data_IF_172735117819
#
_entry.id   IF_172735117819
#
_cell.length_a   1.000
_cell.length_b   1.000
_cell.length_c   1.000
_cell.angle_alpha   90.00
_cell.angle_beta   90.00
_cell.angle_gamma   90.00
#
_symmetry.space_group_name_H-M   'P 1'
#
loop_
_entity.id
_entity.type
_entity.pdbx_description
1 polymer ?
#
# COMPACT_ATOMS: atom_id res chain seq x y z
N UNK A 1 21.47 26.02 -30.51
CA UNK A 1 20.03 26.88 -29.21
C UNK A 1 20.67 28.10 -29.20
N UNK A 2 19.71 29.16 -29.60
CA UNK A 2 20.65 30.39 -29.48
C UNK A 2 20.41 31.36 -28.49
N UNK A 3 21.26 32.11 -28.17
CA UNK A 3 21.68 32.54 -27.06
C UNK A 3 20.40 33.75 -26.62
N UNK A 4 19.04 33.70 -27.04
CA UNK A 4 18.21 35.01 -26.81
C UNK A 4 17.63 33.90 -25.72
N UNK A 5 17.03 32.98 -25.64
CA UNK A 5 15.69 31.49 -25.12
C UNK A 5 16.16 31.90 -23.37
N UNK A 6 17.50 32.03 -22.87
CA UNK A 6 18.14 31.73 -21.85
C UNK A 6 17.87 33.46 -20.79
N UNK A 7 17.67 34.46 -21.26
CA UNK A 7 17.77 35.94 -20.86
C UNK A 7 16.35 36.22 -20.36
N UNK A 8 14.92 35.35 -20.44
CA UNK A 8 13.90 35.87 -19.63
C UNK A 8 14.21 35.80 -18.02
N UNK A 9 14.97 36.66 -17.30
CA UNK A 9 14.17 36.72 -16.04
C UNK A 9 13.14 35.69 -15.71
N UNK A 10 13.15 34.71 -14.69
CA UNK A 10 12.17 34.05 -14.31
C UNK A 10 12.32 33.53 -12.61
N UNK A 11 11.66 34.70 -12.29
CA UNK A 11 11.78 35.32 -10.88
C UNK A 11 10.81 33.90 -10.14
N UNK A 12 11.33 33.54 -8.79
CA UNK A 12 11.03 31.85 -8.24
C UNK A 12 11.55 30.83 -9.30
N UNK A 13 12.35 31.25 -9.95
CA UNK A 13 12.84 29.54 -10.82
C UNK A 13 14.26 29.20 -10.69
N UNK A 14 14.58 28.63 -10.13
CA UNK A 14 16.01 28.20 -10.15
C UNK A 14 16.32 26.68 -11.20
N UNK A 15 16.84 27.15 -12.48
CA UNK A 15 17.15 26.29 -13.85
C UNK A 15 18.30 25.17 -13.14
N UNK A 16 18.20 24.30 -13.50
CA UNK A 16 19.45 22.96 -13.26
C UNK A 16 19.71 22.08 -14.75
N UNK A 17 20.79 22.59 -14.84
CA UNK A 17 21.28 21.96 -16.18
C UNK A 17 22.56 21.18 -15.82
N UNK A 18 23.00 20.28 -16.81
CA UNK A 18 24.62 19.50 -17.04
C UNK A 18 25.63 20.61 -17.07
N UNK A 19 24.94 21.66 -17.91
CA UNK A 19 26.06 22.56 -18.39
C UNK A 19 26.00 24.17 -17.84
N UNK A 20 25.30 23.98 -16.69
CA UNK A 20 25.20 25.14 -15.55
C UNK A 20 26.51 24.69 -14.32
N UNK A 21 26.75 26.00 -13.34
CA UNK A 21 27.98 26.56 -12.88
C UNK A 21 27.22 26.89 -11.27
N UNK A 22 27.28 26.18 -10.14
CA UNK A 22 26.39 26.35 -8.86
C UNK A 22 27.68 27.40 -8.28
N UNK A 23 28.50 27.97 -8.90
CA UNK A 23 29.59 29.23 -8.48
C UNK A 23 28.95 29.99 -8.71
N UNK A 24 28.54 30.47 -9.85
CA UNK A 24 28.00 31.56 -10.65
C UNK A 24 26.35 31.50 -10.76
N UNK A 25 25.82 30.22 -10.45
CA UNK A 25 24.24 30.28 -10.55
C UNK A 25 23.45 31.13 -9.45
N UNK A 26 22.45 31.30 -9.85
CA UNK A 26 21.17 32.00 -8.83
C UNK A 26 20.20 31.50 -9.43
N UNK A 27 18.98 32.11 -8.89
CA UNK A 27 17.35 31.98 -9.00
C UNK A 27 17.18 33.59 -9.68
N UNK A 28 15.93 32.99 -10.90
CA UNK A 28 15.73 33.88 -11.21
C UNK A 28 16.77 33.83 -12.79
N UNK A 29 18.08 33.86 -12.59
CA UNK A 29 19.12 33.56 -13.76
C UNK A 29 19.99 32.26 -14.09
N UNK A 30 21.14 32.68 -13.95
CA UNK A 30 22.26 31.63 -14.63
C UNK A 30 21.72 30.33 -14.24
N UNK A 31 21.74 29.38 -14.91
CA UNK A 31 21.34 27.69 -14.34
C UNK A 31 22.86 27.15 -13.48
N UNK A 32 22.17 26.80 -12.17
CA UNK A 32 22.98 25.23 -11.65
C UNK A 32 22.89 23.98 -12.16
N UNK A 33 24.43 23.52 -11.61
CA UNK A 33 25.09 22.88 -12.35
C UNK A 33 24.23 21.16 -11.74
N UNK A 34 23.87 21.45 -10.18
CA UNK A 34 22.89 20.40 -9.50
C UNK A 34 22.10 20.98 -8.75
N UNK A 35 21.13 19.95 -8.42
CA UNK A 35 19.80 20.29 -7.89
C UNK A 35 20.18 20.50 -6.44
N UNK A 36 21.54 20.09 -5.53
CA UNK A 36 21.82 20.47 -4.61
C UNK A 36 22.43 22.06 -4.22
N UNK A 37 23.12 22.47 -5.65
CA UNK A 37 23.40 23.93 -5.78
C UNK A 37 22.11 24.74 -5.71
N UNK A 38 21.28 24.46 -6.26
CA UNK A 38 20.12 25.41 -5.92
C UNK A 38 18.74 25.55 -4.81
N UNK A 39 19.09 24.31 -4.06
CA UNK A 39 18.77 24.10 -2.77
C UNK A 39 19.63 24.74 -2.12
N UNK A 40 21.00 24.92 -2.11
CA UNK A 40 21.35 25.97 -1.25
C UNK A 40 21.72 27.24 -1.27
N UNK A 41 21.26 27.76 -2.48
CA UNK A 41 20.55 29.01 -2.73
C UNK A 41 19.53 29.19 -2.29
N UNK A 42 18.26 28.49 -2.82
CA UNK A 42 16.88 28.75 -2.02
C UNK A 42 17.00 29.07 -0.39
N UNK A 43 18.00 27.62 0.39
CA UNK A 43 18.31 27.59 2.11
C UNK A 43 18.76 28.87 2.42
N UNK A 44 20.13 29.71 1.23
CA UNK A 44 20.38 30.90 2.00
C UNK A 44 19.59 32.05 1.90
N UNK A 45 18.71 32.03 1.51
CA UNK A 45 17.75 33.07 1.13
C UNK A 45 16.40 33.22 2.16
N UNK A 46 15.93 31.16 2.40
CA UNK A 46 14.89 31.15 2.96
C UNK A 46 14.03 31.48 2.05
N UNK A 47 14.21 31.29 1.01
CA UNK A 47 13.06 31.77 -0.10
C UNK A 47 11.68 30.46 -0.17
N UNK A 48 10.88 30.38 -0.07
CA UNK A 48 9.44 29.97 -0.75
C UNK A 48 9.06 30.52 -1.82
N UNK A 49 8.12 29.24 -2.28
CA UNK A 49 7.60 29.49 -3.63
C UNK A 49 8.32 29.18 -4.98
N UNK A 50 9.33 28.91 -4.63
CA UNK A 50 10.46 28.73 -5.90
C UNK A 50 10.35 27.17 -6.52
N UNK A 51 10.25 26.87 -7.73
CA UNK A 51 10.43 26.01 -8.78
C UNK A 51 11.96 25.26 -9.03
N UNK A 52 12.28 24.44 -8.66
CA UNK A 52 13.56 23.97 -9.28
C UNK A 52 13.12 23.28 -10.61
N UNK A 53 13.96 23.74 -11.25
CA UNK A 53 13.26 23.47 -12.74
C UNK A 53 14.45 22.32 -13.73
N UNK A 54 14.27 21.29 -13.62
CA UNK A 54 15.46 20.58 -13.96
C UNK A 54 15.33 19.98 -15.41
N UNK A 55 16.54 20.34 -16.04
CA UNK A 55 16.52 19.97 -17.47
C UNK A 55 17.05 18.37 -17.61
N UNK A 56 17.17 17.52 -18.94
CA UNK A 56 17.70 16.18 -18.82
C UNK A 56 19.54 15.83 -18.28
N UNK A 57 19.20 15.03 -17.30
CA UNK A 57 20.25 14.40 -16.99
C UNK A 57 20.10 13.67 -15.99
N UNK A 58 21.51 12.74 -15.42
CA UNK A 58 21.48 11.83 -14.23
C UNK A 58 21.88 12.73 -13.43
N UNK A 59 21.63 12.85 -11.77
CA UNK A 59 22.10 13.89 -10.69
C UNK A 59 22.69 12.71 -10.12
N UNK A 60 23.79 12.93 -9.89
CA UNK A 60 24.26 11.58 -8.94
C UNK A 60 23.71 12.66 -7.34
N UNK A 61 22.80 12.68 -6.57
CA UNK A 61 22.21 13.49 -5.92
C UNK A 61 21.43 12.75 -4.64
N UNK A 62 21.64 12.86 -3.35
CA UNK A 62 20.62 12.98 -2.38
C UNK A 62 20.07 14.21 -2.36
N UNK A 63 18.54 14.36 -2.50
CA UNK A 63 17.66 15.70 -2.44
C UNK A 63 16.78 15.89 -1.45
N UNK A 64 16.57 17.25 -0.48
CA UNK A 64 16.64 17.22 0.61
C UNK A 64 14.96 18.52 0.05
N UNK A 65 14.24 18.23 -0.76
CA UNK A 65 13.36 19.47 -0.77
C UNK A 65 12.84 20.33 0.21
N UNK A 66 13.83 21.66 0.16
CA UNK A 66 13.34 22.45 1.15
C UNK A 66 11.82 23.13 1.17
N UNK A 67 11.23 22.96 2.61
CA UNK A 67 9.99 23.47 2.47
C UNK A 67 8.90 24.88 1.69
N UNK A 68 8.04 24.63 1.44
CA UNK A 68 7.54 25.61 0.33
C UNK A 68 8.05 25.62 -0.96
N UNK A 69 8.68 24.89 -1.40
CA UNK A 69 8.84 24.82 -2.82
C UNK A 69 9.14 23.56 -3.69
N UNK A 70 9.13 23.55 -4.86
CA UNK A 70 8.37 22.32 -6.09
C UNK A 70 10.02 22.25 -6.57
N UNK A 71 9.92 20.81 -7.13
CA UNK A 71 10.80 20.20 -7.74
C UNK A 71 10.17 19.63 -9.01
N UNK A 72 10.70 20.13 -10.37
CA UNK A 72 10.01 19.73 -11.52
C UNK A 72 11.34 19.37 -12.88
N UNK A 73 11.24 18.30 -13.14
CA UNK A 73 11.35 17.53 -14.15
C UNK A 73 11.26 18.44 -15.47
N UNK A 74 12.07 18.50 -16.76
CA UNK A 74 11.04 18.76 -17.99
C UNK A 74 11.14 17.18 -18.41
N UNK A 75 11.01 16.54 -18.35
CA UNK A 75 10.31 15.09 -18.50
C UNK A 75 11.15 14.06 -17.40
N UNK A 76 9.94 12.92 -17.42
CA UNK A 76 10.06 11.74 -16.48
C UNK A 76 10.97 10.94 -17.17
N UNK A 77 11.30 10.70 -18.60
CA UNK A 77 12.12 9.52 -19.45
C UNK A 77 13.46 10.29 -18.68
N UNK A 78 13.59 11.56 -19.36
CA UNK A 78 15.02 12.22 -19.24
C UNK A 78 15.93 12.92 -18.23
N UNK A 79 14.99 12.77 -17.33
CA UNK A 79 15.48 13.66 -15.46
C UNK A 79 15.61 12.02 -14.67
N UNK A 80 16.88 12.22 -14.08
CA UNK A 80 16.96 10.76 -13.40
C UNK A 80 17.69 11.34 -12.00
N UNK A 81 17.33 11.91 -10.75
CA UNK A 81 17.83 11.48 -9.61
C UNK A 81 18.12 10.30 -9.01
N UNK A 82 19.49 9.95 -8.70
CA UNK A 82 20.07 8.61 -8.88
C UNK A 82 21.15 8.46 -7.56
N UNK A 83 21.22 7.73 -6.60
CA UNK A 83 22.12 7.06 -6.19
C UNK A 83 22.92 5.22 -6.35
N UNK A 84 23.88 4.95 -7.08
CA UNK A 84 24.35 3.76 -7.20
C UNK A 84 25.37 3.09 -6.27
N UNK A 85 25.29 1.65 -6.02
CA UNK A 85 26.06 1.05 -5.62
C UNK A 85 26.37 1.52 -3.74
N UNK A 86 25.13 1.94 -3.32
CA UNK A 86 25.75 2.87 -2.16
C UNK A 86 25.89 1.09 -1.22
N UNK A 87 26.65 2.10 -0.52
CA UNK A 87 27.34 1.26 1.05
C UNK A 87 27.24 1.19 2.77
N UNK A 88 26.20 3.11 2.17
CA UNK A 88 25.41 3.24 3.72
C UNK A 88 24.14 3.38 3.41
N UNK A 89 23.24 3.24 4.42
CA UNK A 89 21.71 3.74 4.70
C UNK A 89 21.33 5.15 3.75
N UNK A 90 20.59 4.72 2.99
CA UNK A 90 20.36 5.97 1.99
C UNK A 90 19.14 6.48 1.81
N UNK A 91 18.77 7.09 1.37
CA UNK A 91 17.63 8.10 1.26
C UNK A 91 17.83 8.99 -0.19
N UNK A 92 16.97 9.04 -1.31
CA UNK A 92 17.81 9.88 -2.07
C UNK A 92 16.47 10.90 -2.62
N UNK A 93 15.20 10.72 -1.97
CA UNK A 93 14.57 11.77 -2.59
C UNK A 93 13.75 12.15 -0.79
N UNK A 94 13.74 13.70 -0.28
CA UNK A 94 13.38 13.48 0.94
C UNK A 94 12.50 14.64 0.68
N UNK A 95 10.93 14.36 0.64
CA UNK A 95 10.33 15.87 0.69
C UNK A 95 10.07 16.96 2.27
N UNK A 96 10.11 18.06 1.71
CA UNK A 96 9.59 18.67 2.36
C UNK A 96 8.34 19.22 2.68
N UNK A 97 8.04 19.89 3.72
CA UNK A 97 5.97 20.55 3.77
C UNK A 97 5.87 21.57 3.02
N UNK A 98 4.76 21.18 2.30
CA UNK A 98 3.96 22.36 1.53
C UNK A 98 5.07 22.05 -0.23
N UNK A 99 5.89 21.00 -0.43
CA UNK A 99 6.33 21.03 -1.57
C UNK A 99 5.92 20.18 -2.91
N UNK A 100 5.86 20.01 -4.17
CA UNK A 100 5.87 19.20 -5.14
C UNK A 100 6.62 18.83 -5.91
N UNK A 101 6.93 17.34 -6.22
CA UNK A 101 7.86 17.02 -6.83
C UNK A 101 7.03 16.39 -8.08
N UNK A 102 7.42 16.87 -9.43
CA UNK A 102 7.02 15.79 -10.47
C UNK A 102 8.00 15.80 -11.49
N UNK A 103 7.65 14.89 -12.81
CA UNK A 103 7.97 14.66 -14.09
C UNK A 103 9.92 14.29 -13.65
N UNK A 104 9.74 13.10 -12.88
CA UNK A 104 11.50 12.53 -12.70
C UNK A 104 11.27 11.49 -12.35
N UNK A 105 12.67 10.49 -12.47
CA UNK A 105 12.91 9.58 -12.44
C UNK A 105 13.85 9.33 -11.29
N UNK A 106 13.37 8.61 -10.00
CA UNK A 106 14.70 8.47 -9.14
C UNK A 106 14.80 6.79 -8.87
N UNK A 107 16.07 6.76 -9.29
CA UNK A 107 16.66 5.31 -8.67
C UNK A 107 17.64 5.35 -7.71
N UNK A 108 17.50 4.19 -7.11
CA UNK A 108 18.56 3.77 -5.97
C UNK A 108 19.13 2.18 -6.04
N UNK A 109 20.35 2.29 -5.79
CA UNK A 109 20.63 0.63 -5.79
C UNK A 109 21.83 0.74 -5.19
N UNK A 110 21.62 -0.68 -4.50
CA UNK A 110 23.47 -0.92 -3.32
C UNK A 110 23.27 -2.82 -3.73
N UNK A 111 24.66 -3.13 -3.55
CA UNK A 111 25.01 -4.77 -4.02
C UNK A 111 25.08 -5.04 -2.41
N UNK A 112 25.55 -3.86 -1.03
CA UNK A 112 25.13 -4.19 0.68
C UNK A 112 23.59 -4.27 0.73
N UNK A 113 23.51 -4.71 2.15
CA UNK A 113 22.31 -4.89 2.87
C UNK A 113 22.50 -4.20 3.81
N UNK A 114 22.00 -2.66 3.29
CA UNK A 114 22.11 -1.75 4.00
C UNK A 114 20.45 -0.73 3.81
N UNK A 115 19.83 -0.04 4.42
CA UNK A 115 18.74 0.29 4.59
C UNK A 115 18.50 1.60 3.79
N UNK A 116 17.42 1.01 2.51
CA UNK A 116 16.93 1.90 1.26
C UNK A 116 15.93 2.64 1.11
N UNK A 117 15.97 4.06 0.98
CA UNK A 117 14.34 4.55 0.94
C UNK A 117 14.79 5.11 -0.45
N UNK A 118 13.91 4.94 -1.49
CA UNK A 118 13.31 5.77 -2.68
C UNK A 118 13.25 7.60 -2.67
N UNK A 119 11.82 7.54 -1.88
CA UNK A 119 11.44 8.72 -1.28
C UNK A 119 10.91 8.81 0.19
N UNK A 120 11.41 9.70 0.63
CA UNK A 120 10.70 9.78 2.29
C UNK A 120 9.70 11.14 2.25
N UNK A 121 8.56 10.61 3.27
CA UNK A 121 7.20 11.30 3.65
C UNK A 121 7.56 12.14 5.59
N UNK A 122 8.40 12.62 5.52
CA UNK A 122 8.61 12.90 7.33
C UNK A 122 7.37 13.99 7.56
N UNK A 123 7.72 14.15 9.04
CA UNK A 123 6.53 15.71 9.28
C UNK A 123 4.93 15.61 8.48
N UNK A 124 4.61 16.83 8.01
CA UNK A 124 3.62 17.10 7.67
C UNK A 124 3.37 16.57 6.56
N UNK A 125 4.62 15.98 5.71
CA UNK A 125 4.47 15.77 4.05
C UNK A 125 3.23 15.15 3.85
N UNK A 126 2.65 14.12 4.17
CA UNK A 126 1.64 13.34 4.09
C UNK A 126 0.35 14.21 3.36
N UNK A 127 0.20 15.17 4.46
CA UNK A 127 -0.71 16.03 3.94
C UNK A 127 -0.75 17.17 3.22
N UNK A 128 0.99 17.91 3.36
CA UNK A 128 1.48 18.75 2.73
C UNK A 128 2.24 19.03 1.76
N UNK A 129 2.92 17.55 1.14
CA UNK A 129 3.54 17.20 0.21
C UNK A 129 3.12 15.83 -1.19
N UNK A 130 3.59 16.40 -2.96
CA UNK A 130 3.01 15.87 -3.30
C UNK A 130 3.70 15.49 -4.55
N UNK A 131 3.63 14.08 -4.36
CA UNK A 131 4.60 13.69 -5.45
C UNK A 131 3.39 12.99 -6.46
N UNK A 132 4.23 13.41 -7.90
CA UNK A 132 3.21 13.53 -8.98
C UNK A 132 4.10 12.90 -10.44
N UNK A 133 3.93 11.99 -11.36
CA UNK A 133 4.61 11.70 -12.71
C UNK A 133 5.28 10.80 -12.35
N UNK A 134 6.42 9.95 -11.44
CA UNK A 134 7.87 9.74 -11.30
C UNK A 134 7.36 8.16 -11.15
N UNK A 135 8.44 7.61 -11.91
CA UNK A 135 9.08 6.72 -11.73
C UNK A 135 10.07 6.44 -10.45
N UNK A 136 10.24 5.38 -9.68
CA UNK A 136 10.73 5.11 -8.51
C UNK A 136 11.33 3.62 -8.85
N UNK A 137 12.54 3.61 -8.24
CA UNK A 137 13.36 2.25 -8.53
C UNK A 137 14.27 2.22 -7.17
N UNK A 138 13.93 0.74 -6.35
CA UNK A 138 15.02 1.03 -5.23
C UNK A 138 15.18 -0.59 -5.75
N UNK A 139 16.65 -0.44 -5.62
CA UNK A 139 17.35 -1.93 -6.22
C UNK A 139 18.45 -2.63 -5.38
N UNK A 140 18.20 -3.80 -4.82
CA UNK A 140 19.52 -4.06 -3.91
C UNK A 140 19.85 -5.80 -4.64
N UNK A 141 18.62 -6.19 -5.22
CA UNK A 141 18.57 -7.59 -5.63
C UNK A 141 19.89 -8.23 -6.26
N UNK A 142 20.82 -7.35 -6.52
CA UNK A 142 22.32 -8.23 -6.75
C UNK A 142 23.03 -8.15 -5.01
N UNK A 143 22.28 -8.39 -4.15
CA UNK A 143 23.41 -8.33 -2.65
C UNK A 143 23.21 -9.89 -2.51
N UNK A 144 24.04 -10.37 -1.26
CA UNK A 144 24.11 -11.58 -1.49
C UNK A 144 22.36 -11.86 -0.55
N UNK A 145 21.99 -13.12 -0.74
CA UNK A 145 20.43 -14.07 -0.19
C UNK A 145 20.83 -14.16 1.45
N UNK A 146 21.66 -13.99 2.21
CA UNK A 146 22.21 -14.15 4.05
C UNK A 146 21.76 -12.83 4.64
N UNK A 147 22.19 -11.73 3.86
CA UNK A 147 22.31 -10.15 5.02
C UNK A 147 21.06 -10.11 4.90
N UNK A 148 20.67 -9.05 5.92
CA UNK A 148 19.18 -8.08 6.28
C UNK A 148 19.59 -7.00 6.18
N UNK A 149 18.27 -6.42 5.25
CA UNK A 149 18.13 -5.16 4.65
C UNK A 149 16.66 -4.53 4.98
N UNK A 150 16.76 -3.49 4.91
CA UNK A 150 15.39 -2.78 5.30
C UNK A 150 15.05 -1.95 3.48
N UNK A 151 14.23 -1.83 2.75
CA UNK A 151 13.75 -1.72 1.47
C UNK A 151 12.62 -1.22 1.10
N UNK A 152 12.82 0.27 0.72
CA UNK A 152 11.27 1.09 0.73
C UNK A 152 11.61 1.73 -0.63
N UNK A 153 10.42 1.16 -1.33
CA UNK A 153 10.29 2.66 -2.31
C UNK A 153 9.48 3.84 -2.28
N UNK A 154 9.04 3.73 -1.53
CA UNK A 154 8.24 5.04 -0.79
C UNK A 154 8.15 4.91 0.77
N UNK A 155 8.32 5.59 1.95
CA UNK A 155 8.72 5.39 2.86
C UNK A 155 7.55 6.64 3.79
N UNK A 156 6.44 6.39 4.25
CA UNK A 156 5.66 7.65 4.96
C UNK A 156 5.89 7.35 6.21
N UNK A 157 6.70 8.37 7.10
CA UNK A 157 6.66 8.06 8.54
C UNK A 157 6.40 9.25 9.54
N UNK A 158 5.72 10.59 9.19
CA UNK A 158 4.99 11.31 9.19
C UNK A 158 4.12 11.77 10.01
N UNK A 159 3.29 12.91 10.81
CA UNK A 159 1.98 12.99 11.47
C UNK A 159 0.95 13.45 10.49
N UNK A 160 1.15 13.85 9.34
CA UNK A 160 -0.09 14.49 8.27
C UNK A 160 -1.18 14.02 8.20
N UNK A 161 -2.58 14.27 8.20
CA UNK A 161 -3.50 13.64 8.39
C UNK A 161 -4.47 14.53 6.93
N UNK A 162 -4.17 14.11 5.91
CA UNK A 162 -5.15 14.70 4.90
C UNK A 162 -6.28 14.26 4.96
N UNK A 163 -7.23 15.17 4.60
CA UNK A 163 -8.87 14.45 4.33
C UNK A 163 -8.92 13.53 2.88
N UNK A 164 -10.14 12.61 2.70
CA UNK A 164 -10.43 12.70 1.15
C UNK A 164 -9.68 12.84 -0.22
N UNK A 165 -10.04 14.35 0.24
CA UNK A 165 -9.93 15.33 -1.54
C UNK A 165 -8.34 15.15 -1.80
N UNK A 166 -7.26 14.69 -1.00
CA UNK A 166 -5.75 14.92 -1.04
C UNK A 166 -5.12 13.46 -1.41
N UNK A 167 -4.61 13.21 -2.56
CA UNK A 167 -3.60 12.06 -2.94
C UNK A 167 -2.12 12.80 -3.03
N UNK A 168 -1.42 12.31 -1.71
CA UNK A 168 0.21 12.15 -1.50
C UNK A 168 0.87 12.03 -2.75
N UNK A 169 0.50 10.89 -3.22
CA UNK A 169 1.71 10.50 -4.50
C UNK A 169 -0.12 9.98 -5.42
N UNK A 170 0.48 10.29 -6.60
CA UNK A 170 -0.44 10.14 -8.02
C UNK A 170 0.41 10.03 -9.06
N UNK A 171 0.09 8.82 -10.51
CA UNK A 171 0.03 8.69 -11.45
C UNK A 171 1.64 8.09 -11.34
N UNK A 172 2.31 7.72 -10.88
CA UNK A 172 3.45 6.59 -10.35
C UNK A 172 3.57 5.77 -10.59
N UNK A 173 4.86 4.90 -10.88
CA UNK A 173 5.05 3.88 -10.88
C UNK A 173 6.56 3.48 -9.72
N UNK A 174 6.27 2.89 -8.68
CA UNK A 174 7.13 2.51 -7.89
C UNK A 174 7.62 0.85 -7.41
N UNK A 175 8.64 0.75 -7.86
CA UNK A 175 9.68 -0.54 -7.69
C UNK A 175 10.45 -0.67 -6.73
N UNK A 176 10.27 -2.06 -5.85
CA UNK A 176 11.29 -2.34 -4.68
C UNK A 176 11.81 -3.75 -5.62
N UNK A 177 12.81 -3.41 -5.62
CA UNK A 177 13.62 -5.50 -6.04
C UNK A 177 14.72 -5.58 -5.07
N UNK A 178 14.40 -6.54 -4.46
CA UNK A 178 15.24 -6.99 -3.21
C UNK A 178 15.69 -8.75 -3.32
N UNK A 179 16.48 -8.45 -2.35
CA UNK A 179 17.19 -10.08 -2.03
C UNK A 179 17.26 -10.17 -0.22
N UNK A 180 17.76 -10.94 0.22
CA UNK A 180 17.72 -11.05 1.57
C UNK A 180 16.70 -11.28 2.66
N UNK A 181 17.39 -11.06 3.70
CA UNK A 181 15.97 -10.54 5.26
C UNK A 181 15.64 -9.61 5.15
N UNK A 182 15.16 -9.03 6.08
CA UNK A 182 14.19 -7.76 6.44
C UNK A 182 12.89 -7.30 5.83
N UNK A 183 12.45 -6.10 6.32
CA UNK A 183 11.24 -5.66 5.08
C UNK A 183 11.28 -5.10 3.77
N UNK A 184 10.59 -5.42 2.74
CA UNK A 184 11.14 -4.91 1.80
C UNK A 184 9.45 -4.62 1.15
N UNK A 185 9.36 -3.35 0.88
CA UNK A 185 8.31 -2.52 0.61
C UNK A 185 8.09 -1.54 -0.25
N UNK A 186 7.02 -1.47 -0.83
CA UNK A 186 7.23 -0.61 -2.30
C UNK A 186 6.64 0.82 -1.82
N UNK A 187 5.45 0.59 -0.99
CA UNK A 187 4.75 1.17 -0.01
C UNK A 187 4.93 1.00 1.76
N UNK A 188 5.61 1.90 2.62
CA UNK A 188 5.31 1.49 3.81
C UNK A 188 4.79 3.17 4.70
N UNK A 189 3.65 2.39 5.22
CA UNK A 189 3.41 3.44 6.28
C UNK A 189 3.21 3.49 7.53
N UNK A 190 4.04 3.47 8.36
CA UNK A 190 4.67 3.23 10.11
C UNK A 190 5.17 4.41 10.53
N UNK A 191 5.57 4.36 11.94
CA UNK A 191 5.98 5.00 13.03
C UNK A 191 5.20 5.72 13.70
N UNK A 192 4.54 6.84 13.28
CA UNK A 192 3.52 8.05 13.92
C UNK A 192 2.18 7.69 13.48
N UNK A 193 0.67 7.78 14.17
CA UNK A 193 -0.15 7.78 13.45
C UNK A 193 -0.26 9.23 12.60
N UNK A 194 -1.02 8.77 11.27
CA UNK A 194 -1.54 9.53 10.03
C UNK A 194 -1.91 9.39 8.85
N UNK A 195 -2.02 9.89 7.93
CA UNK A 195 -3.12 9.00 7.04
C UNK A 195 -1.97 9.59 5.46
N UNK A 196 -2.05 8.45 5.03
CA UNK A 196 -1.17 8.43 3.55
C UNK A 196 -1.98 8.11 2.52
N UNK A 197 -2.52 9.20 1.37
CA UNK A 197 -3.40 8.65 0.59
C UNK A 197 -2.74 8.75 -0.70
N UNK A 198 -3.26 7.63 -1.50
CA UNK A 198 -2.38 7.39 -2.77
C UNK A 198 -3.31 6.83 -4.14
N UNK A 199 -3.65 7.88 -5.25
CA UNK A 199 -4.30 7.51 -6.98
C UNK A 199 -3.35 6.70 -7.73
N UNK A 200 -3.84 6.02 -8.42
CA UNK A 200 -3.34 5.53 -10.13
C UNK A 200 -1.85 5.54 -9.72
N UNK A 201 -1.77 4.60 -9.19
CA UNK A 201 -0.19 3.94 -9.04
C UNK A 201 -0.33 2.30 -9.19
N UNK A 202 1.43 2.05 -9.58
CA UNK A 202 1.62 1.09 -9.83
C UNK A 202 2.70 0.58 -8.52
N UNK A 203 2.31 -0.05 -7.43
CA UNK A 203 3.36 -0.53 -6.79
C UNK A 203 3.69 -2.32 -7.05
N UNK A 204 5.23 -2.13 -7.45
CA UNK A 204 5.95 -3.47 -7.46
C UNK A 204 7.05 -3.75 -6.68
N UNK A 205 6.97 -4.86 -5.64
CA UNK A 205 7.69 -5.55 -4.66
C UNK A 205 8.24 -7.25 -5.37
N UNK A 206 9.41 -7.37 -5.57
CA UNK A 206 9.81 -8.11 -5.84
C UNK A 206 11.15 -9.22 -5.12
N UNK A 207 10.68 -10.45 -5.04
CA UNK A 207 12.22 -11.04 -4.29
C UNK A 207 12.88 -11.71 -5.44
N UNK A 208 14.08 -11.31 -5.07
CA UNK A 208 15.41 -12.10 -5.86
C UNK A 208 15.83 -13.52 -4.83
N UNK A 209 15.47 -13.91 -4.01
CA UNK A 209 15.97 -14.82 -3.50
C UNK A 209 15.91 -14.24 -1.51
N UNK A 210 16.11 -15.21 -0.75
CA UNK A 210 16.23 -15.06 0.38
C UNK A 210 14.77 -14.68 1.15
N UNK A 211 14.75 -14.96 2.95
CA UNK A 211 13.35 -15.27 3.19
C UNK A 211 12.79 -13.97 4.00
N UNK A 212 13.12 -12.82 3.48
CA UNK A 212 12.66 -11.67 3.64
C UNK A 212 11.20 -11.41 3.66
N UNK A 213 10.55 -10.21 3.79
CA UNK A 213 9.62 -9.88 3.74
C UNK A 213 9.04 -8.80 2.90
N UNK A 214 8.68 -9.33 1.75
CA UNK A 214 8.45 -8.81 0.53
C UNK A 214 6.65 -8.24 0.15
N UNK A 215 6.34 -7.20 0.62
CA UNK A 215 5.16 -6.88 0.37
C UNK A 215 4.51 -5.47 -0.44
N UNK A 216 4.19 -5.33 -1.29
CA UNK A 216 3.64 -3.97 -1.75
C UNK A 216 3.22 -3.16 -1.16
N UNK A 217 2.12 -3.17 -0.83
CA UNK A 217 2.38 -2.21 0.18
C UNK A 217 1.54 -2.04 1.76
N UNK A 218 2.38 -2.25 3.12
CA UNK A 218 1.62 -1.46 3.93
C UNK A 218 1.53 -0.54 5.28
N UNK A 219 0.66 -0.84 5.66
CA UNK A 219 0.22 -0.04 6.70
C UNK A 219 0.52 -0.70 8.42
N UNK A 220 1.62 -0.26 9.09
CA UNK A 220 2.28 -0.78 10.18
C UNK A 220 2.13 0.50 11.55
N UNK A 221 0.75 0.82 11.89
CA UNK A 221 0.74 1.76 12.72
C UNK A 221 -0.63 1.72 13.09
N UNK A 222 -0.99 1.65 14.48
CA UNK A 222 -2.18 1.87 15.25
C UNK A 222 -2.91 3.58 15.14
N UNK A 223 -3.61 3.97 14.50
CA UNK A 223 -4.16 5.27 14.10
C UNK A 223 -4.00 5.54 12.64
N UNK A 224 -2.36 5.25 12.17
CA UNK A 224 -2.61 5.57 11.18
C UNK A 224 -3.30 5.20 10.04
N UNK A 225 -3.89 5.84 8.42
CA UNK A 225 -4.70 4.77 7.32
C UNK A 225 -3.42 4.79 5.91
N UNK A 226 -3.73 4.06 5.30
CA UNK A 226 -3.20 4.01 4.21
C UNK A 226 -4.25 3.99 3.11
N UNK A 227 -4.68 4.68 2.29
CA UNK A 227 -5.60 4.34 1.34
C UNK A 227 -5.03 4.59 -0.61
N UNK A 228 -5.62 3.41 -0.92
CA UNK A 228 -5.00 3.05 -2.29
C UNK A 228 -5.91 3.04 -3.39
N UNK A 229 -6.12 4.21 -3.95
CA UNK A 229 -6.90 3.97 -5.40
C UNK A 229 -6.49 3.95 -6.33
N UNK A 230 -7.54 3.31 -7.39
CA UNK A 230 -6.83 3.01 -8.71
C UNK A 230 -5.28 2.52 -8.78
N UNK A 231 -5.19 1.71 -8.09
CA UNK A 231 -3.85 1.18 -7.97
C UNK A 231 -3.65 -0.37 -8.28
N UNK A 232 -2.17 -0.55 -8.68
CA UNK A 232 -1.64 -2.45 -9.10
C UNK A 232 -0.84 -2.22 -7.75
N UNK A 233 -0.74 -3.66 -7.21
CA UNK A 233 -0.18 -3.77 -6.42
C UNK A 233 0.34 -4.85 -6.43
N UNK A 234 1.57 -5.48 -6.10
CA UNK A 234 1.72 -7.05 -6.31
C UNK A 234 3.08 -6.53 -5.45
N UNK A 235 3.44 -7.95 -4.38
CA UNK A 235 4.46 -8.26 -3.24
C UNK A 235 4.73 -10.11 -3.40
N UNK A 236 5.78 -10.65 -3.47
CA UNK A 236 5.80 -11.73 -3.80
C UNK A 236 5.73 -12.70 -2.17
N UNK A 237 5.37 -11.89 -0.63
CA UNK A 237 4.83 -12.29 0.09
C UNK A 237 3.10 -11.84 0.34
N UNK A 238 3.17 -10.95 -0.14
CA UNK A 238 1.82 -10.55 -0.37
C UNK A 238 1.49 -9.50 -1.08
N UNK A 239 0.44 -8.72 -1.54
CA UNK A 239 0.00 -7.75 -2.53
C UNK A 239 0.15 -6.41 -1.17
N UNK A 240 -0.54 -6.75 -0.24
CA UNK A 240 -0.97 -6.01 0.91
C UNK A 240 -0.91 -6.43 2.48
N UNK A 241 -0.75 -5.22 3.32
CA UNK A 241 -0.98 -6.02 4.52
C UNK A 241 -1.38 -4.85 5.54
N UNK A 242 -2.14 -5.03 6.08
CA UNK A 242 -3.01 -3.87 7.14
C UNK A 242 -2.32 -4.67 8.53
N UNK A 243 -1.27 -4.51 8.86
CA UNK A 243 -0.84 -5.06 10.37
C UNK A 243 -0.96 -4.30 11.25
N UNK A 244 -0.97 -3.11 11.05
CA UNK A 244 -1.75 -2.47 12.65
C UNK A 244 -1.92 -0.86 11.32
N UNK A 245 -3.55 -0.51 12.23
CA UNK A 245 -3.96 0.76 11.40
C UNK A 245 -4.93 0.28 10.55
N UNK A 246 -5.25 1.43 9.47
CA UNK A 246 -6.69 1.04 8.59
C UNK A 246 -6.34 1.16 7.14
N UNK A 247 -6.05 0.33 6.36
CA UNK A 247 -5.61 0.14 4.99
C UNK A 247 -7.06 0.25 4.83
N UNK A 248 -7.06 0.47 3.36
CA UNK A 248 -8.71 1.38 2.02
C UNK A 248 -8.27 1.35 1.07
N UNK A 249 -9.21 0.26 0.01
CA UNK A 249 -9.21 -0.11 -1.27
C UNK A 249 -10.62 0.85 -1.45
N UNK A 250 -9.99 1.20 -3.10
CA UNK A 250 -10.98 1.13 -3.98
C UNK A 250 -10.45 0.98 -5.47
N UNK A 251 -11.22 0.51 -6.28
CA UNK A 251 -11.07 0.03 -7.97
C UNK A 251 -9.35 -0.33 -7.53
N UNK A 252 -8.80 -1.17 -6.37
CA UNK A 252 -7.77 -1.45 -6.54
C UNK A 252 -7.23 -3.14 -6.95
N UNK A 253 -5.99 -3.35 -8.53
CA UNK A 253 -6.07 -5.01 -8.02
C UNK A 253 -5.13 -5.32 -7.20
N UNK A 254 -4.82 -6.24 -6.78
CA UNK A 254 -4.16 -6.93 -5.77
C UNK A 254 -3.68 -8.46 -7.00
N UNK A 255 -2.44 -8.59 -7.51
CA UNK A 255 -1.68 -9.26 -8.27
C UNK A 255 -1.54 -10.39 -8.12
N UNK A 256 -1.31 -10.60 -6.81
CA UNK A 256 -1.62 -12.42 -6.34
C UNK A 256 -3.05 -12.55 -5.07
N UNK A 257 -4.27 -11.86 -5.03
CA UNK A 257 -4.94 -11.37 -4.56
C UNK A 257 -4.57 -12.29 -3.09
N UNK A 258 -3.68 -11.55 -2.50
CA UNK A 258 -2.79 -11.82 -0.88
C UNK A 258 -3.10 -10.86 -0.24
N UNK A 259 -3.53 -10.57 0.56
CA UNK A 259 -3.98 -9.26 1.68
C UNK A 259 -2.98 -10.09 3.11
N UNK A 260 -2.00 -10.79 2.97
CA UNK A 260 -0.80 -11.29 3.95
C UNK A 260 -1.86 -11.75 4.88
N UNK A 261 -3.13 -12.35 4.99
CA UNK A 261 -4.23 -13.39 6.12
C UNK A 261 -4.75 -12.02 7.16
N UNK A 262 -4.64 -10.67 6.67
CA UNK A 262 -5.31 -9.63 7.42
C UNK A 262 -6.40 -9.24 7.02
N UNK A 263 -7.92 -8.44 7.71
CA UNK A 263 -8.29 -7.49 6.71
C UNK A 263 -7.85 -6.33 6.27
N UNK A 264 -9.15 -5.62 5.78
CA UNK A 264 -8.71 -4.31 5.04
C UNK A 264 -10.27 -3.96 4.99
N UNK A 265 -10.65 -2.63 4.90
CA UNK A 265 -11.42 -1.62 4.28
C UNK A 265 -11.57 -1.59 2.84
N UNK A 266 -12.96 -1.62 2.22
CA UNK A 266 -12.96 -0.96 1.30
C UNK A 266 -14.13 -0.35 0.81
N UNK A 267 -14.10 1.31 -0.19
CA UNK A 267 -14.92 1.85 -0.26
C UNK A 267 -15.96 1.80 -1.45
N UNK A 268 -16.03 0.80 -2.23
CA UNK A 268 -16.98 0.52 -2.77
C UNK A 268 -17.36 -0.92 -2.04
N UNK A 269 -18.93 -1.19 -2.05
CA UNK A 269 -19.20 -2.46 -1.82
C UNK A 269 -18.48 -3.51 -2.49
N UNK A 270 -18.21 -4.40 -2.04
CA UNK A 270 -17.68 -5.71 -2.64
C UNK A 270 -18.93 -6.77 -3.15
N UNK A 271 -18.32 -7.13 -4.10
CA UNK A 271 -19.29 -9.08 -4.52
C UNK A 271 -19.28 -9.52 -3.12
N UNK A 272 -20.93 -10.46 -2.74
CA UNK A 272 -21.09 -10.80 -1.68
C UNK A 272 -21.72 -12.30 -1.82
N UNK A 273 -21.53 -13.29 -1.56
CA UNK A 273 -22.30 -14.55 -1.50
C UNK A 273 -23.00 -14.84 0.01
N UNK A 274 -24.34 -15.39 -0.72
CA UNK A 274 -25.33 -15.01 0.92
C UNK A 274 -25.95 -16.87 0.92
N UNK A 275 -25.66 -17.08 1.66
CA UNK A 275 -26.04 -18.48 2.60
C UNK A 275 -27.48 -18.23 3.62
N UNK A 276 -28.21 -18.97 3.23
CA UNK A 276 -29.18 -18.98 4.29
C UNK A 276 -29.97 -19.81 5.35
N UNK A 277 -30.72 -20.65 6.26
CA UNK A 277 -30.82 -21.28 6.58
C UNK A 277 -32.48 -20.44 7.48
N UNK A 278 -33.80 -20.61 6.79
CA UNK A 278 -35.40 -19.84 6.94
C UNK A 278 -35.97 -20.72 8.46
N UNK A 279 -34.94 -22.02 9.02
CA UNK A 279 -35.33 -22.66 10.15
C UNK A 279 -34.59 -22.73 10.88
N UNK A 280 -34.49 -23.60 12.49
CA UNK A 280 -33.81 -23.61 12.90
C UNK A 280 -32.54 -24.24 13.13
N UNK A 281 -31.28 -23.63 13.31
CA UNK A 281 -30.10 -24.83 13.28
C UNK A 281 -29.86 -25.93 14.30
N UNK A 282 -29.65 -27.12 13.94
CA UNK A 282 -29.60 -28.09 14.82
C UNK A 282 -29.17 -28.34 16.27
N UNK A 283 -29.23 -28.65 16.99
CA UNK A 283 -28.42 -29.15 18.47
C UNK A 283 -27.20 -29.92 17.86
N UNK A 284 -25.79 -29.85 18.53
CA UNK A 284 -25.08 -30.43 19.07
C UNK A 284 -24.54 -30.90 17.68
N UNK A 285 -24.42 -30.10 16.19
CA UNK A 285 -24.46 -31.08 15.03
C UNK A 285 -23.09 -30.11 14.31
N UNK A 286 -22.67 -30.51 13.60
CA UNK A 286 -21.43 -29.95 12.51
C UNK A 286 -22.84 -30.26 11.14
N UNK A 287 -23.31 -29.21 10.48
CA UNK A 287 -23.62 -28.74 9.11
C UNK A 287 -23.30 -28.09 8.08
N UNK A 288 -23.30 -28.02 6.98
CA UNK A 288 -23.16 -27.08 5.66
C UNK A 288 -24.11 -26.37 5.37
N UNK A 289 -24.02 -25.21 5.32
CA UNK A 289 -25.02 -24.55 3.86
C UNK A 289 -25.00 -24.56 2.35
N UNK A 290 -26.43 -24.90 2.13
CA UNK A 290 -26.42 -24.76 0.36
C UNK A 290 -26.64 -23.13 0.28
N UNK A 291 -25.98 -22.65 -0.91
CA UNK A 291 -25.79 -21.44 -1.44
C UNK A 291 -27.18 -21.00 -1.47
N UNK A 292 -27.88 -19.57 -1.20
CA UNK A 292 -28.99 -19.14 -1.66
C UNK A 292 -29.39 -19.34 0.10
N UNK A 293 -30.99 -19.90 0.05
CA UNK A 293 -31.89 -20.23 1.05
C UNK A 293 -32.02 -21.19 1.23
N UNK A 294 -31.69 -22.39 1.68
CA UNK A 294 -32.34 -23.98 2.49
C UNK A 294 -31.90 -23.80 3.69
N UNK A 295 -32.35 -24.97 4.37
CA UNK A 295 -32.06 -25.54 5.07
C UNK A 295 -30.65 -26.46 5.64
N UNK A 296 -29.68 -26.36 6.30
CA UNK A 296 -28.34 -26.55 6.40
C UNK A 296 -28.41 -28.68 6.33
N UNK A 297 -27.29 -29.02 5.73
CA UNK A 297 -27.46 -30.50 5.15
C UNK A 297 -25.86 -31.17 5.84
N UNK A 298 -26.23 -32.37 5.77
CA UNK A 298 -24.80 -33.56 6.31
C UNK A 298 -23.67 -33.12 5.28
N UNK A 299 -24.23 -33.45 4.03
CA UNK A 299 -24.04 -33.18 2.80
C UNK A 299 -22.90 -31.61 2.22
N UNK A 300 -21.87 -31.63 2.19
CA UNK A 300 -21.13 -30.21 1.67
C UNK A 300 -21.17 -30.36 0.38
N UNK A 301 -21.41 -28.54 0.20
CA UNK A 301 -21.62 -28.20 -1.90
C UNK A 301 -20.76 -26.99 -1.96
N UNK A 302 -19.98 -27.17 -2.91
CA UNK A 302 -18.90 -26.59 -2.91
C UNK A 302 -19.42 -25.36 -4.16
N UNK A 303 -19.01 -24.04 -4.25
CA UNK A 303 -19.02 -22.91 -5.39
C UNK A 303 -17.22 -22.78 -5.39
N UNK A 304 -17.74 -22.82 -6.87
CA UNK A 304 -15.68 -22.94 -7.63
C UNK A 304 -15.82 -21.33 -8.00
N UNK A 305 -14.48 -20.86 -7.72
CA UNK A 305 -13.93 -19.60 -7.96
C UNK A 305 -13.75 -19.14 -9.50
N UNK A 306 -13.90 -18.88 -10.42
CA UNK A 306 -13.19 -18.78 -11.44
C UNK A 306 -11.92 -18.03 -11.66
N UNK A 307 -12.08 -17.23 -10.67
CA UNK A 307 -10.53 -16.31 -11.05
C UNK A 307 -9.77 -16.35 -9.28
N UNK A 308 -8.49 -16.19 -9.45
CA UNK A 308 -8.50 -15.73 -7.81
C UNK A 308 -9.29 -14.23 -7.09
N UNK A 309 -8.82 -15.04 -5.58
CA UNK A 309 -9.80 -13.66 -4.92
C UNK A 309 -9.51 -13.36 -3.86
N UNK A 310 -9.50 -12.59 -3.25
CA UNK A 310 -9.87 -12.43 -1.32
C UNK A 310 -11.03 -12.77 -0.67
N UNK A 311 -11.08 -13.83 0.10
CA UNK A 311 -12.58 -13.77 0.98
C UNK A 311 -11.80 -13.06 2.27
N UNK A 312 -12.98 -11.41 2.21
CA UNK A 312 -11.99 -10.63 3.34
C UNK A 312 -13.55 -10.43 4.55
N UNK A 313 -14.48 -11.41 4.19
CA UNK A 313 -15.05 -10.68 5.85
C UNK A 313 -15.99 -11.66 5.79
N UNK A 314 -16.78 -12.80 7.07
CA UNK A 314 -17.87 -13.29 7.20
C UNK A 314 -18.79 -12.53 8.46
N UNK A 315 -20.19 -12.68 7.45
CA UNK A 315 -20.91 -12.25 8.87
C UNK A 315 -22.19 -13.13 9.19
N UNK A 316 -22.76 -12.89 10.56
CA UNK A 316 -23.99 -13.94 10.33
C UNK A 316 -24.87 -12.98 11.01
N UNK A 317 -26.05 -13.13 10.58
CA UNK A 317 -27.60 -12.70 11.46
C UNK A 317 -28.32 -13.54 11.54
N UNK A 318 -28.99 -13.54 12.72
CA UNK A 318 -29.56 -14.50 13.43
C UNK A 318 -31.53 -13.71 13.63
N UNK A 319 -32.58 -14.38 13.73
CA UNK A 319 -33.46 -13.99 14.41
C UNK A 319 -33.30 -14.06 15.82
N UNK A 320 -32.94 -15.40 16.28
CA UNK A 320 -32.28 -15.74 17.16
C UNK A 320 -31.60 -16.06 17.64
N UNK A 321 -30.93 -16.00 18.87
CA UNK A 321 -29.28 -16.53 19.25
C UNK A 321 -29.36 -17.55 19.99
N UNK A 322 -28.04 -18.31 19.60
CA UNK A 322 -27.88 -19.47 20.14
C UNK A 322 -28.56 -19.87 21.71
N UNK A 323 -28.63 -19.09 22.58
CA UNK A 323 -29.00 -19.18 23.82
C UNK A 323 -28.25 -19.19 24.83
N UNK A 324 -28.56 -19.33 26.80
CA UNK A 324 -27.53 -19.28 27.20
C UNK A 324 -26.19 -18.99 27.32
N UNK A 325 -25.13 -20.37 27.54
CA UNK A 325 -23.62 -20.00 27.23
C UNK A 325 -23.42 -20.59 25.66
N UNK A 326 -24.51 -21.18 25.05
CA UNK A 326 -24.49 -22.06 24.28
C UNK A 326 -23.41 -20.90 22.64
N UNK A 327 -22.62 -21.63 21.71
CA UNK A 327 -22.60 -20.83 20.41
C UNK A 327 -22.70 -21.23 19.36
N UNK A 328 -22.76 -20.72 18.21
CA UNK A 328 -22.73 -20.98 16.88
C UNK A 328 -21.77 -20.56 16.19
N UNK A 329 -20.63 -21.57 15.72
CA UNK A 329 -19.99 -20.94 14.95
C UNK A 329 -19.87 -21.39 13.42
N UNK A 330 -19.60 -20.29 12.85
CA UNK A 330 -19.18 -20.90 11.17
C UNK A 330 -18.05 -20.56 10.86
N UNK A 331 -17.83 -21.14 9.89
CA UNK A 331 -16.26 -21.21 9.11
C UNK A 331 -16.47 -20.85 7.52
N UNK A 332 -15.32 -20.30 6.92
CA UNK A 332 -15.19 -20.65 5.46
C UNK A 332 -14.56 -21.86 4.92
N UNK A 333 -14.80 -22.58 4.49
CA UNK A 333 -14.02 -23.80 3.98
C UNK A 333 -13.68 -23.36 2.48
N UNK A 334 -12.01 -23.85 2.53
CA UNK A 334 -11.10 -23.95 1.06
C UNK A 334 -11.17 -25.83 1.06
N UNK A 335 -11.49 -25.54 -0.31
CA UNK A 335 -11.30 -27.20 -0.95
C UNK A 335 -11.59 -28.32 0.37
N UNK A 336 -12.81 -28.20 1.16
CA UNK A 336 -13.11 -28.94 2.33
C UNK A 336 -12.00 -28.77 3.34
N UNK A 337 -11.76 -27.78 3.58
CA UNK A 337 -10.59 -27.19 5.10
C UNK A 337 -11.26 -26.31 5.58
N UNK A 338 -11.27 -26.24 6.55
CA UNK A 338 -11.77 -25.03 7.52
C UNK A 338 -10.55 -23.98 7.53
N UNK A 339 -10.93 -22.82 7.38
CA UNK A 339 -10.00 -22.05 7.47
C UNK A 339 -10.02 -20.89 8.21
N UNK A 340 -9.08 -19.76 8.88
CA UNK A 340 -8.77 -18.96 9.92
C UNK A 340 -10.37 -18.07 10.03
N UNK A 341 -10.87 -17.87 8.61
CA UNK A 341 -11.99 -17.21 8.70
C UNK A 341 -12.94 -17.49 9.15
N UNK A 342 -13.58 -17.23 10.49
CA UNK A 342 -14.52 -18.10 11.25
C UNK A 342 -15.36 -16.76 11.96
N UNK A 343 -16.66 -16.94 12.33
CA UNK A 343 -17.90 -15.80 12.74
C UNK A 343 -18.30 -16.97 13.86
N UNK A 344 -18.91 -16.57 14.98
CA UNK A 344 -19.60 -16.93 16.37
C UNK A 344 -20.68 -16.03 16.55
N UNK A 345 -21.84 -16.37 17.23
CA UNK A 345 -22.70 -16.00 17.87
C UNK A 345 -22.84 -16.57 18.88
N UNK A 346 -23.03 -16.13 20.41
CA UNK A 346 -22.71 -16.97 21.63
C UNK A 346 -23.80 -16.44 22.44
N UNK A 347 -24.55 -17.10 23.43
CA UNK A 347 -25.59 -16.11 24.33
C UNK A 347 -26.61 -16.04 23.55
N UNK A 348 -26.94 -14.49 23.98
CA UNK A 348 -27.98 -13.98 22.98
C UNK A 348 -27.62 -13.00 21.97
N UNK A 349 -26.20 -13.19 21.73
CA UNK A 349 -25.85 -12.41 20.13
C UNK A 349 -27.05 -12.91 19.32
N UNK A 350 -27.31 -12.03 18.52
CA UNK A 350 -28.20 -12.12 16.56
C UNK A 350 -27.53 -12.00 15.81
N UNK A 351 -26.20 -11.38 15.93
CA UNK A 351 -25.20 -10.96 14.75
C UNK A 351 -23.92 -10.22 15.33
N UNK A 352 -23.09 -10.93 14.52
CA UNK A 352 -21.46 -10.83 14.32
C UNK A 352 -20.67 -10.97 12.97
N UNK A 353 -19.64 -10.68 13.09
CA UNK A 353 -19.02 -10.13 11.57
C UNK A 353 -17.66 -10.44 12.07
N UNK A 354 -16.97 -11.19 11.62
CA UNK A 354 -15.27 -11.22 11.03
C UNK A 354 -14.61 -10.41 9.74
N UNK A 355 -14.09 -9.25 10.38
CA UNK A 355 -13.70 -8.52 9.00
C UNK A 355 -12.11 -8.76 8.96
N UNK A 356 -11.43 -9.08 9.92
CA UNK A 356 -10.30 -9.11 10.60
C UNK A 356 -8.83 -9.78 9.98
N UNK A 357 -9.73 -11.18 9.56
CA UNK A 357 -8.96 -11.63 8.60
C UNK A 357 -9.59 -12.11 7.30
N UNK A 358 -8.45 -12.62 6.90
CA UNK A 358 -8.63 -13.27 4.88
C UNK A 358 -7.97 -13.95 4.72
N UNK A 359 -8.53 -14.55 3.26
CA UNK A 359 -8.18 -16.11 2.73
C UNK A 359 -8.03 -15.76 1.09
N UNK A 360 -6.82 -16.18 0.83
CA UNK A 360 -6.74 -16.10 -0.37
C UNK A 360 -7.23 -17.20 -1.04
N UNK A 361 -7.62 -17.46 -2.24
CA UNK A 361 -8.41 -18.43 -3.54
C UNK A 361 -7.35 -18.00 -4.81
N UNK A 362 -7.00 -19.12 -5.34
CA UNK A 362 -6.56 -19.17 -6.29
C UNK A 362 -7.87 -19.52 -7.14
N UNK A 363 -7.39 -19.47 -8.71
CA UNK A 363 -8.53 -19.88 -10.00
C UNK A 363 -8.66 -21.28 -9.48
N UNK A 364 -10.07 -21.36 -9.58
CA UNK A 364 -10.71 -23.11 -9.44
C UNK A 364 -10.59 -23.36 -8.20
N UNK A 365 -10.29 -22.54 -6.98
CA UNK A 365 -10.43 -23.32 -6.03
C UNK A 365 -11.88 -23.14 -5.20
N UNK A 366 -12.41 -24.00 -4.32
CA UNK A 366 -13.57 -24.09 -4.03
C UNK A 366 -14.27 -23.39 -2.46
N UNK A 367 -15.19 -22.88 -2.78
CA UNK A 367 -15.70 -22.38 -1.46
C UNK A 367 -17.20 -23.01 -1.09
N UNK A 368 -16.64 -23.37 0.49
CA UNK A 368 -18.35 -23.99 1.37
C UNK A 368 -18.20 -23.34 2.42
N UNK A 369 -19.11 -23.31 2.83
CA UNK A 369 -19.91 -22.89 4.47
C UNK A 369 -20.26 -23.87 5.69
N UNK A 370 -19.60 -24.03 6.44
CA UNK A 370 -19.42 -24.87 7.92
C UNK A 370 -20.38 -24.36 9.13
N UNK A 371 -21.67 -25.01 9.65
CA UNK A 371 -21.68 -24.52 10.83
C UNK A 371 -21.80 -25.79 11.79
N UNK A 372 -20.97 -25.09 12.97
CA UNK A 372 -20.86 -26.11 14.20
C UNK A 372 -21.73 -25.12 15.25
N UNK A 373 -22.90 -26.06 15.96
CA UNK A 373 -23.80 -25.84 16.76
C UNK A 373 -23.60 -26.26 18.44
N UNK A 374 -23.55 -25.52 19.28
CA UNK A 374 -23.93 -26.29 20.56
C UNK A 374 -25.15 -27.55 21.18
N UNK A 375 -24.71 -27.43 22.28
CA UNK A 375 -25.95 -28.77 22.16
C UNK A 375 -27.53 -28.31 22.58
N UNK A 376 -27.43 -27.01 23.50
CA UNK A 376 -28.91 -26.33 23.72
C UNK A 376 -29.03 -25.57 23.06
N UNK A 377 -28.57 -25.36 21.20
CA UNK A 377 -28.88 -24.10 20.43
C UNK A 377 -30.35 -23.53 20.41
N UNK A 378 -31.10 -22.05 20.38
CA UNK A 378 -31.66 -21.96 19.74
C UNK A 378 -32.01 -20.74 18.69
N UNK A 379 -30.92 -21.14 17.68
CA UNK A 379 -30.43 -20.54 16.60
C UNK A 379 -31.53 -20.54 15.57
N UNK A 380 -32.65 -19.42 15.48
CA UNK A 380 -33.09 -19.47 13.92
C UNK A 380 -32.96 -18.50 12.77
N UNK A 381 -33.39 -18.78 11.76
CA UNK A 381 -33.08 -17.63 10.47
C UNK A 381 -31.98 -16.68 10.64
N UNK A 382 -31.23 -17.95 9.96
CA UNK A 382 -29.63 -17.59 9.80
C UNK A 382 -29.52 -16.94 8.45
N UNK A 383 -28.76 -15.83 8.23
CA UNK A 383 -27.98 -15.20 7.13
C UNK A 383 -26.65 -14.95 6.97
N UNK A 384 -26.34 -16.14 6.87
CA UNK A 384 -24.34 -15.92 6.33
C UNK A 384 -24.06 -14.47 5.35
N UNK A 385 -23.43 -13.94 5.44
CA UNK A 385 -22.78 -13.21 4.04
C UNK A 385 -21.31 -12.98 4.60
N UNK A 386 -20.69 -13.46 3.26
CA UNK A 386 -18.90 -13.28 2.45
C UNK A 386 -18.81 -12.44 1.53
N UNK A 387 -18.40 -11.63 1.98
CA UNK A 387 -17.59 -10.54 1.06
C UNK A 387 -16.24 -11.13 0.19
N UNK A 388 -16.35 -10.72 -1.19
CA UNK A 388 -15.22 -11.44 -2.05
C UNK A 388 -14.97 -9.96 -2.42
N UNK A 389 -13.61 -9.59 -2.65
CA UNK A 389 -12.77 -8.65 -3.10
C UNK A 389 -11.93 -9.50 -4.35
#
# INVERSE_FOLDING_TARGET
>A
MSIHEVLISRANTAVVMKSGNDSTAFIGGNPFKTINGAITAINAIGATGITIFVFPGIYDETVVIPNGNSLRGISLLTVTIRQQNVSSNTTVLTMGENTRVEDITVLLTSVNHVNLTGVAFPGTTSLTARLRNAVVTVDNSTASTSGTSNVYGIHSFGTGTPDESISTVRASTITTRSVGLGNKRTLLVNTNPHNFHCRDVNLITTSSGGSGSYIGAEVNRAGAQLSLRLASIQGTTADISQTAGTMVLSSTNLQNSNANNLGFSTISQPTFLVWADPGSLPNNATRFYRPGTAAVSNTEVFLRLGQKAVIKSLAIQALTGPGGTNTVTLAIRKNGVDTPLTVSLTGTQTSNINNDISVTFLAGDRISLKVTTGSANATTDTVAQVEIF
#
